data_IF_703423546258
#
_entry.id   IF_703423546258
#
_cell.length_a   1.000
_cell.length_b   1.000
_cell.length_c   1.000
_cell.angle_alpha   90.00
_cell.angle_beta   90.00
_cell.angle_gamma   90.00
#
_symmetry.space_group_name_H-M   'P 1'
#
loop_
_entity.id
_entity.type
_entity.pdbx_description
1 polymer ?
#
# COMPACT_ATOMS: atom_id res chain seq x y z
N UNK A 1 5.02 2.12 7.23
CA UNK A 1 4.43 1.99 6.41
C UNK A 1 3.54 2.01 7.26
N UNK A 2 2.30 2.75 7.32
CA UNK A 2 1.13 2.85 8.29
C UNK A 2 -0.26 2.58 7.07
N UNK A 3 -1.54 1.76 7.92
CA UNK A 3 -2.55 1.77 7.16
C UNK A 3 -3.44 2.71 7.42
N UNK A 4 -4.41 3.53 6.62
CA UNK A 4 -5.52 4.61 6.72
C UNK A 4 -6.57 3.14 6.60
N UNK A 5 -7.27 2.88 7.55
CA UNK A 5 -8.54 1.83 6.89
C UNK A 5 -9.84 2.80 7.12
N UNK A 6 -10.68 2.73 5.77
CA UNK A 6 -12.25 3.54 5.81
C UNK A 6 -12.81 2.07 5.49
N UNK A 7 -13.52 2.15 6.30
CA UNK A 7 -15.04 1.36 6.25
C UNK A 7 -16.32 2.16 6.39
N UNK A 8 -17.34 1.12 5.78
CA UNK A 8 -18.60 1.97 5.92
C UNK A 8 -19.27 2.32 4.74
N UNK A 9 -20.67 2.31 4.64
CA UNK A 9 -21.58 2.90 3.11
C UNK A 9 -20.78 3.74 2.48
N UNK A 10 -20.45 4.70 2.91
CA UNK A 10 -19.69 6.35 2.14
C UNK A 10 -18.10 5.76 1.95
N UNK A 11 -17.36 4.62 2.23
CA UNK A 11 -16.24 4.95 2.39
C UNK A 11 -15.79 4.42 0.70
N UNK A 12 -16.05 4.27 -0.16
CA UNK A 12 -15.85 4.12 -1.82
C UNK A 12 -16.02 5.77 -2.06
N UNK A 13 -16.92 6.37 -1.55
CA UNK A 13 -17.24 7.41 -2.09
C UNK A 13 -16.21 8.90 -1.30
N UNK A 14 -15.87 8.55 -0.09
CA UNK A 14 -14.90 9.16 0.57
C UNK A 14 -13.54 8.99 -0.16
N UNK A 15 -13.22 7.83 -0.34
CA UNK A 15 -11.79 7.62 -0.86
C UNK A 15 -11.88 8.11 -2.67
N UNK A 16 -12.78 8.10 -3.29
CA UNK A 16 -13.26 8.96 -4.24
C UNK A 16 -12.93 10.42 -4.16
N UNK A 17 -13.52 10.93 -3.18
CA UNK A 17 -13.57 12.01 -3.53
C UNK A 17 -12.22 12.83 -2.80
N UNK A 18 -11.10 11.88 -2.45
CA UNK A 18 -10.08 12.60 -2.11
C UNK A 18 -8.92 12.36 -3.20
N UNK A 19 -9.28 11.44 -4.46
CA UNK A 19 -8.31 11.19 -5.30
C UNK A 19 -8.99 11.58 -6.99
N UNK A 20 -8.44 12.22 -7.73
CA UNK A 20 -8.33 12.28 -8.88
C UNK A 20 -8.60 11.07 -9.56
N UNK A 21 -8.45 10.03 -9.24
CA UNK A 21 -7.97 8.47 -9.71
C UNK A 21 -9.52 8.16 -9.76
N UNK A 22 -10.30 7.64 -10.69
CA UNK A 22 -11.36 6.74 -11.03
C UNK A 22 -11.31 5.27 -10.06
N UNK A 23 -11.35 5.29 -8.61
CA UNK A 23 -11.23 3.62 -7.91
C UNK A 23 -12.46 3.13 -8.40
N UNK A 24 -13.53 3.51 -9.08
CA UNK A 24 -14.79 2.25 -9.80
C UNK A 24 -13.67 1.30 -10.73
N UNK A 25 -12.69 1.62 -11.02
CA UNK A 25 -12.00 0.45 -11.98
C UNK A 25 -11.15 -0.23 -10.87
N UNK A 26 -11.09 -0.34 -9.89
CA UNK A 26 -10.33 -1.31 -8.89
C UNK A 26 -11.11 -2.51 -8.34
N UNK A 27 -11.23 -3.80 -8.52
CA UNK A 27 -11.68 -4.88 -8.36
C UNK A 27 -10.70 -4.87 -6.69
N UNK A 28 -11.78 -6.15 -5.89
CA UNK A 28 -11.28 -6.73 -5.23
C UNK A 28 -9.83 -8.05 -5.82
N UNK A 29 -8.97 -7.28 -4.73
CA UNK A 29 -7.26 -8.07 -5.14
C UNK A 29 -6.89 -7.45 -5.63
N UNK A 30 -6.69 -5.86 -6.16
CA UNK A 30 -6.26 -4.86 -6.62
C UNK A 30 -5.50 -4.03 -5.58
N UNK A 31 -4.23 -3.73 -6.08
CA UNK A 31 -3.64 -2.40 -5.37
C UNK A 31 -3.51 -1.34 -6.25
N UNK A 32 -3.92 -0.27 -6.13
CA UNK A 32 -4.47 0.64 -7.29
C UNK A 32 -3.33 1.82 -6.17
N UNK A 33 -2.31 2.46 -6.84
CA UNK A 33 -1.36 3.70 -6.49
C UNK A 33 -2.91 4.85 -6.72
N UNK A 34 -3.15 5.80 -5.93
CA UNK A 34 -3.75 7.11 -5.80
C UNK A 34 -3.00 8.05 -5.68
N UNK A 35 -2.95 9.40 -6.31
CA UNK A 35 -2.82 10.74 -5.51
C UNK A 35 -3.40 11.10 -4.63
N UNK A 36 -3.53 11.52 -3.56
CA UNK A 36 -4.80 12.56 -2.83
C UNK A 36 -4.04 13.42 -3.05
N UNK A 37 -5.66 14.56 -2.80
CA UNK A 37 -4.82 15.48 -3.35
C UNK A 37 -5.87 16.55 -2.59
N UNK A 38 -5.98 18.04 -2.26
CA UNK A 38 -6.40 19.07 -1.92
C UNK A 38 -6.96 19.56 -2.64
N UNK A 39 -7.94 20.47 -2.09
CA UNK A 39 -9.22 21.12 -2.83
C UNK A 39 -8.41 22.45 -3.98
N UNK A 40 -7.07 22.57 -4.25
CA UNK A 40 -6.40 23.70 -4.70
C UNK A 40 -5.28 22.84 -5.71
N UNK A 41 -5.37 20.87 -5.52
CA UNK A 41 -4.80 20.29 -6.72
C UNK A 41 -3.64 20.41 -6.48
N UNK A 42 -3.38 20.37 -5.11
CA UNK A 42 -1.76 20.23 -4.04
C UNK A 42 -1.71 18.64 -3.91
N UNK A 43 -0.87 17.99 -3.89
CA UNK A 43 -0.75 16.63 -3.68
C UNK A 43 -0.53 16.73 -2.06
N UNK A 44 -1.75 15.90 -1.48
CA UNK A 44 -1.17 15.58 0.28
C UNK A 44 -0.88 14.12 0.57
N UNK A 45 -0.61 13.48 0.05
CA UNK A 45 -0.04 12.17 -0.22
C UNK A 45 -0.18 11.49 -1.55
N UNK A 46 0.04 10.04 -1.22
CA UNK A 46 0.38 8.54 -2.79
C UNK A 46 0.34 7.43 -2.16
N UNK A 47 -1.00 7.01 -1.83
CA UNK A 47 -0.61 5.88 -1.00
C UNK A 47 -1.46 4.51 -2.34
N UNK A 48 -1.02 3.51 -1.67
CA UNK A 48 -1.78 2.43 -2.63
C UNK A 48 -2.31 2.02 -1.91
N UNK A 49 -3.73 2.19 -2.29
CA UNK A 49 -4.96 1.32 -2.43
C UNK A 49 -4.96 0.38 -2.66
N UNK A 50 -5.73 -0.50 -1.03
CA UNK A 50 -6.17 -1.96 -1.54
C UNK A 50 -7.64 -1.83 -0.86
N UNK A 51 -8.44 -2.37 -1.98
CA UNK A 51 -9.97 -2.72 -1.90
C UNK A 51 -10.13 -4.01 -1.42
N UNK A 52 -10.36 -3.96 -0.07
CA UNK A 52 -10.60 -4.93 0.67
C UNK A 52 -12.17 -5.22 0.63
N UNK A 53 -12.93 -4.98 0.47
CA UNK A 53 -14.41 -4.94 0.00
C UNK A 53 -14.76 -3.89 -0.39
N UNK A 54 -16.57 -3.95 -1.23
CA UNK A 54 -16.83 -2.92 -1.47
C UNK A 54 -17.21 -1.62 -0.60
N UNK A 55 -17.14 -2.14 0.49
CA UNK A 55 -17.04 -1.03 1.80
C UNK A 55 -15.87 -0.48 2.58
N UNK A 56 -14.63 -1.35 2.13
CA UNK A 56 -13.51 -1.24 2.90
C UNK A 56 -12.53 -1.18 1.87
N UNK A 57 -11.49 -0.06 2.45
CA UNK A 57 -10.09 -0.15 1.83
C UNK A 57 -9.37 0.11 2.94
N UNK A 58 -7.70 -0.19 2.81
CA UNK A 58 -7.12 0.37 3.07
C UNK A 58 -6.07 1.40 1.85
N UNK A 59 -5.71 2.95 3.06
CA UNK A 59 -4.69 3.09 2.45
C UNK A 59 -3.10 3.29 2.85
N UNK A 60 -2.57 2.56 1.93
CA UNK A 60 -0.84 2.45 2.80
C UNK A 60 0.13 3.58 2.53
N UNK A 61 0.42 4.07 3.29
CA UNK A 61 1.11 5.39 3.33
C UNK A 61 2.59 5.20 4.45
N UNK A 62 3.55 6.08 4.03
CA UNK A 62 4.87 5.98 4.64
C UNK A 62 4.71 6.75 6.14
N UNK A 63 3.73 7.93 6.35
CA UNK A 63 3.11 8.69 7.40
C UNK A 63 1.34 8.79 7.52
N UNK A 64 1.00 10.03 8.07
CA UNK A 64 -0.24 9.60 8.24
C UNK A 64 -1.41 10.77 8.77
N UNK A 65 -0.75 12.00 7.81
CA UNK A 65 -1.46 12.97 7.79
C UNK A 65 -2.63 12.54 6.83
N UNK A 66 -2.67 11.84 6.13
CA UNK A 66 -4.16 11.20 5.60
C UNK A 66 -5.06 10.83 6.39
N UNK A 67 -4.86 9.98 7.83
CA UNK A 67 -5.50 9.39 8.89
C UNK A 67 -6.39 10.56 9.34
N UNK A 68 -5.92 12.06 9.54
CA UNK A 68 -6.54 13.24 10.17
C UNK A 68 -7.18 14.05 8.95
N UNK A 69 -6.48 13.77 7.54
CA UNK A 69 -7.59 14.55 6.31
C UNK A 69 -8.92 13.67 5.98
N UNK A 70 -8.52 12.55 5.79
CA UNK A 70 -9.77 11.76 5.96
C UNK A 70 -10.83 11.96 6.84
N UNK A 71 -10.37 11.96 7.89
CA UNK A 71 -12.07 12.23 9.34
C UNK A 71 -12.12 13.61 8.84
N UNK A 72 -11.16 14.82 8.66
CA UNK A 72 -12.07 15.78 8.58
C UNK A 72 -12.91 16.02 7.76
N UNK A 73 -12.48 15.48 6.01
CA UNK A 73 -13.43 15.44 5.25
C UNK A 73 -14.82 14.89 5.44
N UNK A 74 -14.81 13.31 5.93
CA UNK A 74 -15.83 12.46 6.18
C UNK A 74 -16.44 13.63 7.42
N UNK A 75 -16.13 13.92 8.31
CA UNK A 75 -17.25 14.66 9.41
C UNK A 75 -17.67 16.21 8.50
N UNK A 76 -16.99 16.85 7.95
CA UNK A 76 -17.17 18.38 6.86
C UNK A 76 -18.22 17.66 5.86
N UNK A 77 -18.47 16.38 5.95
CA UNK A 77 -19.43 16.16 4.27
C UNK A 77 -20.59 15.19 5.14
N UNK A 78 -20.44 15.28 6.37
CA UNK A 78 -21.63 14.48 7.55
C UNK A 78 -21.89 12.29 6.79
N UNK A 79 -20.18 12.16 6.16
CA UNK A 79 -20.00 11.20 5.57
C UNK A 79 -20.78 9.58 6.88
N UNK A 80 -21.26 9.16 6.21
CA UNK A 80 -21.40 7.15 7.20
C UNK A 80 -20.13 6.38 6.78
N UNK A 81 -19.14 6.92 7.55
CA UNK A 81 -17.94 5.78 7.70
C UNK A 81 -16.87 5.83 8.85
N UNK A 82 -16.19 5.02 9.41
CA UNK A 82 -14.87 4.60 10.45
C UNK A 82 -13.74 4.85 9.65
N UNK A 83 -13.12 5.52 10.33
CA UNK A 83 -11.71 5.96 9.65
C UNK A 83 -11.03 5.67 11.24
N UNK A 84 -9.88 4.11 10.47
CA UNK A 84 -8.88 3.84 12.09
C UNK A 84 -7.63 3.81 11.27
N UNK A 85 -6.97 3.60 12.35
CA UNK A 85 -5.47 2.48 12.39
C UNK A 85 -5.28 1.36 12.09
N UNK A 86 -5.22 0.52 11.64
CA UNK A 86 -5.70 -1.16 12.06
C UNK A 86 -3.98 -1.19 12.69
N UNK A 87 -3.78 -2.19 13.27
CA UNK A 87 -2.85 -3.31 13.54
C UNK A 87 -1.94 -3.59 12.62
N UNK A 88 -2.20 -3.18 11.36
CA UNK A 88 -1.32 -4.14 10.44
C UNK A 88 0.05 -3.44 10.03
N UNK A 89 0.87 -4.00 9.94
CA UNK A 89 2.25 -3.73 9.64
C UNK A 89 2.80 -4.71 8.47
N UNK A 90 3.75 -3.39 7.90
CA UNK A 90 4.02 -4.12 6.25
C UNK A 90 5.40 -5.01 6.22
N UNK A 91 5.46 -6.00 6.16
CA UNK A 91 7.33 -6.64 5.97
C UNK A 91 7.53 -6.56 4.36
N UNK A 92 8.18 -5.97 3.74
CA UNK A 92 8.32 -5.87 2.73
C UNK A 92 9.76 -7.11 2.34
N UNK A 93 9.36 -8.09 1.57
CA UNK A 93 10.96 -8.50 0.85
C UNK A 93 10.78 -8.16 -0.52
N UNK A 94 12.19 -7.83 -0.79
CA UNK A 94 12.45 -7.22 -2.07
C UNK A 94 13.23 -7.88 -2.81
N UNK A 95 13.82 -7.44 -4.10
CA UNK A 95 15.14 -8.40 -4.71
C UNK A 95 14.33 -9.36 -6.51
N UNK A 96 15.57 -9.57 -6.65
CA UNK A 96 14.83 -10.97 -7.44
C UNK A 96 14.86 -12.31 -7.30
N UNK A 97 15.31 -12.81 -5.58
CA UNK A 97 15.08 -13.76 -4.94
C UNK A 97 13.80 -13.87 -4.20
N UNK A 98 13.20 -12.73 -4.02
CA UNK A 98 12.23 -13.00 -2.85
C UNK A 98 10.94 -13.51 -3.87
N UNK A 99 10.43 -14.12 -4.62
CA UNK A 99 9.56 -14.63 -4.93
C UNK A 99 10.03 -16.20 -5.05
N UNK A 100 11.12 -16.86 -4.54
CA UNK A 100 11.34 -18.01 -4.47
C UNK A 100 11.59 -18.24 -2.81
N UNK A 101 11.78 -17.58 -2.31
CA UNK A 101 12.15 -17.21 -1.08
C UNK A 101 10.63 -17.56 -0.23
N UNK A 102 9.34 -16.59 -0.79
CA UNK A 102 8.39 -16.26 0.03
C UNK A 102 7.55 -17.78 -1.00
N UNK A 103 8.01 -18.30 -1.97
CA UNK A 103 7.02 -19.69 -2.69
C UNK A 103 7.92 -20.70 -1.31
N UNK A 104 8.98 -20.82 -1.17
CA UNK A 104 9.68 -21.43 -0.05
C UNK A 104 8.53 -21.77 1.12
N UNK A 105 8.33 -20.66 1.33
CA UNK A 105 7.84 -20.36 3.21
C UNK A 105 5.80 -20.49 3.20
N UNK A 106 5.02 -20.14 2.06
CA UNK A 106 4.18 -20.38 1.42
C UNK A 106 3.30 -20.68 0.36
N UNK A 107 4.49 -21.71 -0.31
CA UNK A 107 4.22 -22.40 -1.12
C UNK A 107 3.81 -21.63 -2.85
N UNK A 108 3.50 -22.51 -3.94
CA UNK A 108 3.49 -21.76 -5.26
C UNK A 108 2.71 -20.79 -5.52
N UNK A 109 1.30 -20.99 -4.85
CA UNK A 109 0.41 -20.14 -5.34
C UNK A 109 0.77 -18.60 -4.77
N UNK A 110 1.44 -18.20 -4.43
CA UNK A 110 2.02 -16.80 -4.38
C UNK A 110 2.13 -16.04 -5.51
N UNK A 111 3.12 -17.20 -6.60
CA UNK A 111 2.94 -17.46 -7.82
C UNK A 111 2.41 -16.40 -8.78
N UNK A 112 1.23 -16.67 -8.28
CA UNK A 112 0.14 -16.42 -9.30
C UNK A 112 -0.43 -15.03 -8.83
N UNK A 113 0.50 -14.38 -7.68
CA UNK A 113 0.08 -13.18 -7.33
C UNK A 113 0.99 -11.98 -8.53
N UNK A 114 -0.04 -11.07 -9.48
CA UNK A 114 0.20 -10.65 -10.24
C UNK A 114 0.55 -9.54 -9.83
N UNK A 115 1.37 -8.71 -10.61
CA UNK A 115 1.94 -7.25 -10.71
C UNK A 115 1.36 -6.29 -9.80
N UNK A 116 0.58 -5.80 -8.51
CA UNK A 116 -0.33 -4.40 -8.08
C UNK A 116 -1.52 -5.86 -8.19
N UNK A 117 -1.45 -6.28 -7.36
CA UNK A 117 -2.44 -7.78 -6.75
C UNK A 117 -2.17 -7.87 -5.87
N UNK A 118 -2.87 -8.43 -4.93
CA UNK A 118 -2.99 -9.48 -3.66
C UNK A 118 -3.44 -10.31 -3.58
N UNK A 119 -3.15 -11.41 -2.33
CA UNK A 119 -3.73 -12.21 -2.07
C UNK A 119 -3.73 -12.86 -0.41
N UNK A 120 -4.61 -13.64 -0.28
CA UNK A 120 -4.50 -13.88 1.23
C UNK A 120 -4.02 -15.01 1.40
N UNK A 121 -2.51 -15.13 2.68
CA UNK A 121 -1.88 -16.11 2.51
C UNK A 121 -1.84 -16.44 4.35
N UNK A 122 -1.43 -17.90 4.73
CA UNK A 122 -2.20 -18.02 5.99
C UNK A 122 -0.52 -18.47 6.45
N UNK A 123 -0.96 -17.05 8.17
CA UNK A 123 0.68 -17.70 8.70
C UNK A 123 0.02 -17.43 10.93
N UNK A 124 0.56 -19.17 10.88
CA UNK A 124 0.06 -19.21 12.45
C UNK A 124 -1.44 -19.16 12.60
N UNK A 125 -2.07 -19.64 11.61
CA UNK A 125 -3.87 -20.23 11.57
C UNK A 125 -4.23 -18.81 11.60
N UNK A 126 -3.61 -17.54 11.08
CA UNK A 126 -4.53 -16.22 10.31
C UNK A 126 -4.24 -15.99 9.46
N UNK A 127 -5.11 -15.10 8.60
CA UNK A 127 -4.85 -14.48 7.02
C UNK A 127 -3.89 -13.91 6.92
N UNK A 128 -3.39 -13.05 6.49
CA UNK A 128 -2.22 -12.21 5.85
C UNK A 128 -2.60 -11.80 4.94
N UNK A 129 -2.36 -10.36 4.70
CA UNK A 129 -2.44 -10.54 3.07
C UNK A 129 -0.99 -10.01 2.06
N UNK A 130 -1.12 -10.79 1.32
CA UNK A 130 0.36 -10.31 0.82
C UNK A 130 0.31 -9.96 -0.58
N UNK A 131 1.01 -8.96 -1.15
CA UNK A 131 0.86 -7.88 -2.27
C UNK A 131 2.00 -8.08 -3.23
N UNK A 132 1.83 -8.44 -4.17
CA UNK A 132 3.35 -8.03 -5.14
C UNK A 132 3.40 -6.79 -5.48
N UNK A 133 4.03 -5.90 -4.80
CA UNK A 133 4.50 -4.58 -4.21
C UNK A 133 5.71 -4.12 -4.21
N UNK A 134 6.23 -3.33 -3.75
CA UNK A 134 7.23 -2.65 -3.09
C UNK A 134 7.75 -1.34 -3.87
N UNK A 135 8.98 -0.67 -2.94
CA UNK A 135 9.36 0.57 -3.32
C UNK A 135 10.27 0.18 -3.72
N UNK A 136 10.75 -0.22 -4.70
CA UNK A 136 12.70 -1.18 -5.07
C UNK A 136 12.32 -0.90 -6.47
N UNK A 137 11.70 -1.26 -7.45
CA UNK A 137 12.00 -1.74 -8.28
C UNK A 137 12.52 -2.75 -8.64
N UNK A 138 13.16 -3.79 -7.82
CA UNK A 138 13.54 -4.86 -7.92
C UNK A 138 12.80 -6.20 -7.97
N UNK A 139 11.77 -6.10 -7.75
CA UNK A 139 10.42 -7.01 -7.43
C UNK A 139 10.23 -7.76 -6.19
N UNK A 140 9.48 -8.15 -5.68
CA UNK A 140 9.14 -8.67 -4.40
C UNK A 140 7.49 -8.19 -4.11
N UNK A 141 7.33 -8.60 -2.80
CA UNK A 141 6.21 -8.69 -2.37
C UNK A 141 5.99 -7.95 -0.87
N UNK A 142 5.20 -7.21 -0.31
CA UNK A 142 5.08 -6.57 0.67
C UNK A 142 3.57 -7.62 1.49
N UNK A 143 3.89 -7.88 2.91
CA UNK A 143 3.31 -8.79 3.74
C UNK A 143 2.57 -7.67 4.49
N UNK A 144 1.19 -7.53 4.48
CA UNK A 144 0.55 -7.02 5.46
C UNK A 144 0.05 -7.65 6.76
N UNK A 145 0.95 -7.65 7.88
CA UNK A 145 0.58 -8.59 8.80
C UNK A 145 -0.40 -7.77 10.00
N UNK A 146 -1.20 -8.20 9.96
CA UNK A 146 -2.48 -7.88 10.90
C UNK A 146 -2.20 -8.70 12.18
N UNK A 147 -1.69 -7.90 13.14
CA UNK A 147 -1.50 -8.32 14.30
C UNK A 147 0.14 -7.59 14.93
N UNK A 148 0.73 -7.49 15.72
CA UNK A 148 1.92 -6.52 15.33
C UNK A 148 2.93 -7.93 16.17
N UNK A 149 1.85 -8.63 17.61
CA UNK A 149 2.24 -9.46 18.17
C UNK A 149 3.39 -10.77 17.31
N UNK A 150 2.69 -10.83 15.75
CA UNK A 150 2.70 -11.25 14.58
C UNK A 150 4.35 -11.89 14.44
N UNK A 151 4.93 -10.34 14.61
CA UNK A 151 5.65 -9.64 13.72
C UNK A 151 7.55 -10.11 14.12
N UNK A 152 7.23 -10.40 15.26
CA UNK A 152 8.77 -11.79 15.88
C UNK A 152 9.17 -12.68 15.08
N UNK A 153 7.94 -13.55 14.87
CA UNK A 153 7.80 -15.12 14.29
C UNK A 153 7.92 -15.22 12.68
N UNK A 154 7.41 -13.68 12.19
CA UNK A 154 6.81 -13.29 10.51
C UNK A 154 8.45 -13.59 10.36
N UNK A 155 8.86 -12.10 10.89
CA UNK A 155 10.46 -11.77 10.96
C UNK A 155 11.33 -13.36 10.84
N UNK A 156 11.39 -13.84 11.87
CA UNK A 156 12.10 -15.09 12.19
C UNK A 156 11.83 -16.34 10.75
N UNK A 157 10.90 -16.77 10.65
CA UNK A 157 10.32 -17.50 9.87
C UNK A 157 11.10 -16.87 8.24
N UNK A 158 10.97 -15.71 7.63
CA UNK A 158 11.42 -15.35 6.56
C UNK A 158 12.93 -15.00 6.31
N UNK A 159 13.27 -14.85 7.70
CA UNK A 159 15.06 -14.76 7.63
C UNK A 159 15.26 -16.21 8.02
N UNK A 160 15.19 -17.09 8.41
CA UNK A 160 15.85 -18.37 8.42
C UNK A 160 15.38 -19.13 7.12
N UNK A 161 14.65 -19.01 6.38
CA UNK A 161 14.45 -19.43 5.02
C UNK A 161 15.11 -19.00 4.09
N UNK A 162 15.21 -17.39 4.10
CA UNK A 162 16.34 -16.79 3.13
C UNK A 162 17.59 -16.84 3.49
N UNK A 163 18.15 -17.44 4.33
CA UNK A 163 19.68 -17.84 4.32
C UNK A 163 20.31 -18.10 2.99
N UNK A 164 19.52 -19.55 2.48
CA UNK A 164 20.38 -19.72 1.13
C UNK A 164 19.84 -18.83 -0.55
N UNK A 165 18.84 -17.91 0.17
CA UNK A 165 19.15 -16.63 -0.80
C UNK A 165 19.58 -15.63 -0.93
N UNK A 166 20.45 -15.88 0.34
CA UNK A 166 21.49 -14.87 0.88
C UNK A 166 20.60 -13.33 1.40
N UNK A 167 19.86 -13.81 2.30
CA UNK A 167 18.78 -12.27 2.77
C UNK A 167 19.71 -11.64 3.34
N UNK A 168 19.41 -10.15 3.21
CA UNK A 168 19.70 -9.38 4.72
C UNK A 168 18.90 -8.27 4.74
N UNK A 169 18.99 -8.10 6.57
CA UNK A 169 18.03 -6.88 6.58
C UNK A 169 18.20 -5.53 5.66
N UNK A 170 17.28 -4.99 5.54
CA UNK A 170 17.49 -3.84 4.64
C UNK A 170 16.22 -2.74 5.74
N UNK A 171 16.32 -1.58 4.72
CA UNK A 171 15.52 -0.67 4.38
C UNK A 171 15.12 0.14 3.18
N UNK A 172 14.22 1.03 2.85
CA UNK A 172 13.81 1.64 1.74
C UNK A 172 14.92 2.28 1.14
N UNK A 173 15.78 1.86 0.12
CA UNK A 173 17.21 2.02 -0.64
C UNK A 173 16.52 3.40 -1.05
N UNK A 174 17.56 4.63 -0.85
CA UNK A 174 17.49 5.89 -1.43
C UNK A 174 17.58 6.26 -2.84
N UNK A 175 18.87 5.53 -2.96
CA UNK A 175 19.62 4.92 -4.50
C UNK A 175 18.60 4.41 -5.73
N UNK A 176 18.11 3.22 -5.30
CA UNK A 176 17.58 2.24 -5.95
C UNK A 176 15.99 2.94 -6.22
N UNK A 177 15.29 3.31 -5.49
CA UNK A 177 14.02 4.08 -5.58
C UNK A 177 14.03 5.42 -6.70
N UNK A 178 15.46 6.35 -6.40
CA UNK A 178 15.39 7.25 -7.56
C UNK A 178 15.72 6.20 -8.86
N UNK A 179 16.63 5.44 -8.77
CA UNK A 179 17.03 5.35 -10.21
C UNK A 179 15.66 4.41 -10.61
N UNK A 180 14.73 3.75 -10.22
CA UNK A 180 13.37 3.41 -10.52
C UNK A 180 12.55 4.32 -10.73
N UNK A 181 13.10 5.81 -10.32
CA UNK A 181 11.82 6.73 -10.45
C UNK A 181 10.48 7.02 -10.05
N UNK A 182 10.92 6.26 -8.39
CA UNK A 182 9.75 5.90 -7.65
C UNK A 182 10.24 7.01 -6.56
N UNK A 183 8.60 8.21 -6.44
CA UNK A 183 9.23 9.02 -5.61
C UNK A 183 8.66 9.24 -4.51
N UNK A 184 9.13 9.88 -3.37
CA UNK A 184 8.78 9.89 -2.12
C UNK A 184 7.88 11.31 -1.55
N UNK A 185 7.03 11.44 -0.84
CA UNK A 185 6.47 12.25 -0.70
C UNK A 185 7.16 13.16 0.04
N UNK A 186 7.10 14.71 0.45
CA UNK A 186 8.29 15.51 1.52
C UNK A 186 9.39 15.57 0.82
N UNK A 187 9.88 14.50 -0.39
CA UNK A 187 11.22 15.13 -0.74
C UNK A 187 10.94 15.57 -2.23
N UNK A 188 10.79 14.83 -3.53
CA UNK A 188 10.09 15.22 -4.77
C UNK A 188 8.86 15.79 -5.17
N UNK A 189 8.00 15.05 -4.27
CA UNK A 189 7.02 16.10 -4.01
C UNK A 189 6.09 16.19 -2.94
N UNK A 190 5.43 17.54 -2.92
CA UNK A 190 4.88 18.41 -1.66
C UNK A 190 3.70 18.93 -2.20
N UNK A 191 2.92 19.39 -0.85
CA UNK A 191 1.59 20.12 -1.37
C UNK A 191 1.44 21.08 -2.31
N UNK A 192 2.85 21.71 -2.81
CA UNK A 192 3.03 22.54 -3.65
C UNK A 192 3.11 22.30 -4.95
N UNK A 193 3.26 20.87 -5.25
CA UNK A 193 2.71 19.99 -6.62
C UNK A 193 1.55 19.42 -6.81
N UNK A 194 1.07 19.85 -8.07
CA UNK A 194 0.29 18.72 -8.27
C UNK A 194 0.36 17.29 -9.36
N UNK A 195 -0.44 16.55 -9.13
CA UNK A 195 -0.23 14.99 -9.42
C UNK A 195 0.47 15.45 -11.07
N UNK A 196 -0.31 16.71 -12.29
CA UNK A 196 0.63 16.78 -13.49
C UNK A 196 2.35 16.87 -13.43
N UNK A 197 2.39 17.97 -12.71
CA UNK A 197 4.01 18.61 -12.27
C UNK A 197 4.96 17.04 -11.85
N UNK A 198 4.57 16.57 -11.26
CA UNK A 198 5.04 15.17 -10.77
C UNK A 198 5.38 14.26 -11.92
N UNK A 199 4.38 14.53 -12.79
CA UNK A 199 4.19 13.16 -14.18
C UNK A 199 3.25 12.26 -13.52
N UNK A 200 2.55 12.00 -12.59
CA UNK A 200 1.67 11.57 -12.06
C UNK A 200 -0.04 11.43 -12.96
N UNK A 201 0.13 12.77 -14.10
CA UNK A 201 -1.10 12.81 -14.89
C UNK A 201 -2.11 11.78 -15.28
N UNK A 202 -1.13 10.64 -15.44
CA UNK A 202 -2.21 9.20 -16.06
C UNK A 202 -2.95 8.89 -15.02
N UNK A 203 -2.85 9.24 -13.59
CA UNK A 203 -3.55 8.61 -12.56
C UNK A 203 -4.45 9.37 -12.26
N UNK A 204 -5.02 10.49 -13.13
CA UNK A 204 -5.72 11.48 -13.13
C UNK A 204 -7.14 11.38 -14.09
N UNK A 205 -8.21 11.82 -13.73
CA UNK A 205 -9.37 11.59 -14.90
C UNK A 205 -9.10 13.34 -15.45
N UNK A 206 -9.23 13.21 -16.47
CA UNK A 206 -9.38 14.71 -17.53
C UNK A 206 -10.39 15.13 -18.14
N UNK A 207 -11.16 14.10 -18.19
CA UNK A 207 -12.83 14.36 -18.56
C UNK A 207 -13.84 15.21 -18.40
#
# INVERSE_FOLDING_TARGET
QRQVQITGPDAAALVQWMTPRNISKAKLGDCFYIPIIDAQGGMINDPVMLKLAEDQFWLSIADSDLLLYAMGLALGRGMDVKITEPDVNTLAIQGPKAEDLLASVFGNDIRNIGFFKYNWIEFQGTQQLMARSGYSRQGGFEIYLNGSHLGPALWDTIWEAGLPFNISAGCPNLIERIEGGLFSYGNEMTRENNPFEVGHGKFCVTD
#
